data_IF_518960799584
#
_entry.id   IF_518960799584
#
_cell.length_a   1.000
_cell.length_b   1.000
_cell.length_c   1.000
_cell.angle_alpha   90.00
_cell.angle_beta   90.00
_cell.angle_gamma   90.00
#
_symmetry.space_group_name_H-M   'P 1'
#
loop_
_entity.id
_entity.type
_entity.pdbx_description
1 polymer ?
#
# COMPACT_ATOMS: atom_id res chain seq x y z
N UNK A 1 31.02 -12.63 -31.05
CA UNK A 1 29.92 -11.74 -30.79
C UNK A 1 30.41 -10.00 -30.91
N UNK A 2 29.43 -9.69 -32.03
CA UNK A 2 30.00 -8.88 -32.75
C UNK A 2 30.38 -7.16 -32.44
N UNK A 3 30.93 -6.25 -32.29
CA UNK A 3 30.74 -5.01 -31.83
C UNK A 3 29.62 -4.14 -32.00
N UNK A 4 28.68 -4.60 -33.52
CA UNK A 4 27.72 -4.05 -33.58
C UNK A 4 27.03 -4.48 -32.66
N UNK A 5 26.89 -5.33 -32.36
CA UNK A 5 25.86 -6.06 -31.13
C UNK A 5 26.47 -5.51 -29.97
N UNK A 6 27.44 -4.90 -29.21
CA UNK A 6 27.50 -4.15 -28.11
C UNK A 6 27.41 -3.14 -28.23
N UNK A 7 27.73 -2.34 -29.36
CA UNK A 7 27.27 -1.03 -29.39
C UNK A 7 25.70 -0.83 -29.28
N UNK A 8 24.42 -1.78 -30.34
CA UNK A 8 23.27 -1.82 -29.74
C UNK A 8 23.02 -2.40 -28.75
N UNK A 9 23.45 -2.95 -27.66
CA UNK A 9 23.26 -3.74 -26.63
C UNK A 9 23.24 -2.18 -25.12
N UNK A 10 24.69 -1.30 -25.88
CA UNK A 10 24.85 -0.05 -24.77
C UNK A 10 24.00 0.95 -25.07
N UNK A 11 23.49 1.06 -26.18
CA UNK A 11 22.13 2.04 -26.48
C UNK A 11 20.67 1.78 -26.05
N UNK A 12 20.64 0.24 -26.07
CA UNK A 12 19.18 -0.44 -25.52
C UNK A 12 19.38 -0.15 -23.88
N UNK A 13 20.25 -0.25 -23.28
CA UNK A 13 20.67 -0.17 -21.64
C UNK A 13 20.62 1.47 -21.50
N UNK A 14 21.49 2.66 -22.59
CA UNK A 14 20.73 3.99 -22.13
C UNK A 14 19.48 4.09 -22.44
N UNK A 15 18.59 3.29 -23.33
CA UNK A 15 17.08 3.79 -23.69
C UNK A 15 16.05 3.74 -22.45
N UNK A 16 16.66 2.68 -22.03
CA UNK A 16 15.68 1.74 -20.59
C UNK A 16 16.20 2.38 -19.75
N UNK A 17 17.37 3.16 -19.51
CA UNK A 17 17.67 3.96 -18.21
C UNK A 17 17.36 5.30 -18.11
N UNK A 18 16.83 5.58 -19.76
CA UNK A 18 16.25 7.14 -19.83
C UNK A 18 15.13 6.80 -19.39
N UNK A 19 14.46 6.13 -19.86
CA UNK A 19 12.32 5.84 -19.91
C UNK A 19 12.59 5.66 -18.04
N UNK A 20 13.16 4.69 -17.41
CA UNK A 20 13.14 4.32 -15.94
C UNK A 20 13.30 6.10 -15.45
N UNK A 21 13.91 6.62 -15.71
CA UNK A 21 14.29 8.35 -15.26
C UNK A 21 13.64 9.27 -15.27
N UNK A 22 12.74 8.99 -16.79
CA UNK A 22 11.45 9.48 -16.94
C UNK A 22 10.26 9.44 -15.93
N UNK A 23 9.88 8.16 -16.19
CA UNK A 23 8.80 7.20 -15.50
C UNK A 23 8.82 7.44 -13.95
N UNK A 24 9.97 7.27 -13.28
CA UNK A 24 10.28 6.90 -11.98
C UNK A 24 11.12 8.09 -11.15
N UNK A 25 11.52 9.78 -11.98
CA UNK A 25 12.58 10.35 -11.63
C UNK A 25 14.26 9.79 -11.12
N UNK A 26 15.06 10.84 -10.90
CA UNK A 26 16.20 10.64 -10.87
C UNK A 26 16.73 9.38 -9.69
N UNK A 27 17.18 7.80 -9.75
CA UNK A 27 17.11 7.28 -9.15
C UNK A 27 18.49 7.05 -8.80
N UNK A 28 19.22 7.87 -8.32
CA UNK A 28 20.91 7.61 -7.93
C UNK A 28 20.88 6.06 -7.45
N UNK A 29 21.37 5.32 -7.78
CA UNK A 29 21.76 4.13 -6.89
C UNK A 29 22.68 4.13 -5.34
N UNK A 30 22.20 4.65 -4.49
CA UNK A 30 22.64 5.20 -3.35
C UNK A 30 23.26 4.28 -2.77
N UNK A 31 24.65 3.35 -2.49
CA UNK A 31 25.09 2.61 -2.19
C UNK A 31 24.60 2.04 -0.65
N UNK A 32 23.89 2.51 0.20
CA UNK A 32 22.93 2.65 1.36
C UNK A 32 21.68 1.73 0.74
N UNK A 33 21.58 -0.05 1.62
CA UNK A 33 20.31 0.18 1.54
C UNK A 33 18.91 0.91 2.31
N UNK A 34 18.42 1.08 1.28
CA UNK A 34 17.08 2.27 1.88
C UNK A 34 16.35 1.09 2.97
N UNK A 35 16.81 1.24 4.32
CA UNK A 35 16.34 1.73 4.99
C UNK A 35 15.13 2.65 4.91
N UNK A 36 14.00 2.62 4.09
CA UNK A 36 13.22 3.81 4.40
C UNK A 36 12.97 3.63 5.85
N UNK A 37 12.97 4.98 6.59
CA UNK A 37 12.68 4.82 8.04
C UNK A 37 11.36 5.04 7.54
N UNK A 38 10.50 3.82 8.25
CA UNK A 38 9.05 3.90 8.13
C UNK A 38 8.84 4.54 9.62
N UNK A 39 8.34 5.27 9.75
CA UNK A 39 8.10 6.57 11.09
C UNK A 39 7.21 5.51 11.68
N UNK A 40 7.64 5.11 12.49
CA UNK A 40 7.05 4.17 14.41
C UNK A 40 5.87 5.05 14.08
N UNK A 41 4.81 4.51 14.94
CA UNK A 41 3.45 4.76 15.48
C UNK A 41 4.02 5.99 16.80
N UNK A 42 4.97 5.31 17.17
CA UNK A 42 5.31 6.02 18.18
C UNK A 42 6.23 7.31 18.17
N UNK A 43 6.47 7.91 17.24
CA UNK A 43 7.31 8.65 16.03
C UNK A 43 6.27 10.02 16.02
N UNK A 44 5.09 9.46 15.95
CA UNK A 44 4.13 9.82 15.29
C UNK A 44 3.18 11.11 15.78
N UNK A 45 2.71 11.90 15.92
CA UNK A 45 1.59 12.75 16.49
C UNK A 45 0.38 12.51 16.34
N UNK A 46 -0.33 11.05 16.28
CA UNK A 46 -1.75 10.74 15.80
C UNK A 46 -2.87 11.98 16.25
N UNK A 47 -3.55 12.34 15.54
CA UNK A 47 -4.71 12.49 16.30
C UNK A 47 -5.24 12.40 17.35
N UNK A 48 -5.78 12.84 18.30
CA UNK A 48 -6.58 12.35 19.52
C UNK A 48 -7.66 11.63 19.23
N UNK A 49 -8.69 11.99 18.02
CA UNK A 49 -9.86 11.33 17.41
C UNK A 49 -9.70 10.50 16.99
N UNK A 50 -8.45 10.03 16.52
CA UNK A 50 -7.77 8.57 15.52
C UNK A 50 -8.27 7.24 17.12
N UNK A 51 -8.06 7.70 18.28
CA UNK A 51 -7.55 6.59 19.29
C UNK A 51 -8.62 6.37 19.83
N UNK A 52 -8.70 4.92 19.67
CA UNK A 52 -10.16 4.25 20.59
C UNK A 52 -9.78 4.34 22.07
N UNK A 53 -10.83 4.86 22.41
CA UNK A 53 -10.87 5.51 24.16
C UNK A 53 -10.79 4.08 25.01
N UNK A 54 -10.96 2.95 24.67
CA UNK A 54 -11.22 1.42 25.18
C UNK A 54 -9.41 0.97 25.06
N UNK A 55 -8.53 1.03 24.22
CA UNK A 55 -7.39 0.29 23.99
C UNK A 55 -6.11 1.45 23.99
N UNK A 56 -7.13 2.75 23.65
CA UNK A 56 -5.82 3.66 23.18
C UNK A 56 -4.87 3.12 22.56
N UNK A 57 -5.47 2.17 21.35
CA UNK A 57 -4.42 1.99 20.36
C UNK A 57 -5.17 2.69 18.71
N UNK A 58 -4.76 3.05 18.05
CA UNK A 58 -5.32 3.72 16.83
C UNK A 58 -6.00 2.98 15.84
N UNK A 59 -7.34 3.27 15.74
CA UNK A 59 -8.54 2.67 15.26
C UNK A 59 -8.48 2.13 14.06
N UNK A 60 -8.68 0.90 13.72
CA UNK A 60 -8.71 -0.08 12.42
C UNK A 60 -10.03 0.05 11.84
N UNK A 61 -11.05 -0.39 12.76
CA UNK A 61 -12.08 -0.24 12.41
C UNK A 61 -13.70 0.51 13.06
N UNK A 62 -12.91 1.91 12.86
CA UNK A 62 -14.16 2.83 14.04
C UNK A 62 -15.20 2.47 13.70
N UNK A 63 -16.43 2.38 15.06
CA UNK A 63 -17.72 2.29 14.87
C UNK A 63 -18.24 3.13 15.87
N UNK A 64 -19.56 3.72 16.00
CA UNK A 64 -20.30 4.68 16.21
C UNK A 64 -20.91 3.35 17.30
N UNK A 65 -21.20 3.81 18.70
CA UNK A 65 -22.20 2.90 19.55
C UNK A 65 -23.35 4.00 19.40
N UNK A 66 -24.42 3.30 20.33
CA UNK A 66 -25.87 4.57 20.35
C UNK A 66 -24.92 6.07 21.31
N UNK A 67 -24.74 5.90 22.07
CA UNK A 67 -24.15 7.30 22.75
C UNK A 67 -23.46 8.48 21.97
N UNK A 68 -23.44 8.06 20.13
CA UNK A 68 -22.32 8.62 19.26
C UNK A 68 -21.34 8.45 19.88
N UNK A 69 -20.27 8.02 20.66
CA UNK A 69 -19.08 7.64 20.92
C UNK A 69 -18.50 6.51 19.47
N UNK A 70 -17.21 7.02 19.06
CA UNK A 70 -16.72 6.02 18.17
C UNK A 70 -15.23 5.20 19.01
N UNK A 71 -15.44 3.88 18.56
CA UNK A 71 -14.40 3.19 19.48
C UNK A 71 -13.51 1.91 18.03
N UNK A 72 -12.58 1.63 18.53
CA UNK A 72 -12.52 0.48 16.96
C UNK A 72 -13.61 -0.94 17.71
N UNK A 73 -13.88 -1.52 16.89
CA UNK A 73 -15.19 -2.78 16.58
C UNK A 73 -14.45 -3.63 17.76
N UNK A 74 -13.84 -4.31 17.51
CA UNK A 74 -13.13 -5.59 17.77
C UNK A 74 -13.30 -4.92 19.71
N UNK A 75 -12.34 -4.17 20.14
CA UNK A 75 -12.86 -3.58 21.11
C UNK A 75 -13.80 -3.52 21.86
N UNK A 76 -15.09 -2.60 21.59
CA UNK A 76 -16.08 -2.60 21.48
C UNK A 76 -17.44 -3.72 22.11
N UNK A 77 -16.90 -4.37 20.40
CA UNK A 77 -17.64 -5.88 20.64
C UNK A 77 -16.92 -6.80 21.77
N UNK A 78 -15.61 -6.83 22.20
CA UNK A 78 -14.91 -7.59 23.08
C UNK A 78 -15.90 -7.04 24.60
N UNK A 79 -15.64 -5.63 25.18
CA UNK A 79 -16.70 -4.94 25.93
C UNK A 79 -18.32 -5.22 26.16
N UNK A 80 -19.11 -5.41 24.62
CA UNK A 80 -20.46 -5.60 24.78
C UNK A 80 -20.56 -7.28 25.27
N UNK A 81 -19.56 -8.31 24.74
CA UNK A 81 -19.26 -9.43 25.01
C UNK A 81 -19.17 -9.84 26.37
N UNK A 82 -18.73 -9.29 27.18
CA UNK A 82 -17.90 -9.33 28.48
C UNK A 82 -19.12 -9.25 29.25
N UNK A 83 -20.81 -8.57 28.75
CA UNK A 83 -21.55 -8.28 29.41
C UNK A 83 -22.18 -6.83 30.22
N UNK A 84 -21.22 -6.24 29.55
CA UNK A 84 -21.37 -4.64 29.87
C UNK A 84 -22.62 -4.20 28.86
N UNK A 85 -23.09 -3.24 29.44
CA UNK A 85 -24.65 -2.80 28.70
C UNK A 85 -24.89 -1.27 28.75
N UNK A 86 -23.14 -0.29 29.15
CA UNK A 86 -22.99 0.63 28.70
C UNK A 86 -21.78 1.22 27.66
N UNK A 87 -21.83 2.74 28.12
CA UNK A 87 -21.06 3.14 26.89
C UNK A 87 -19.63 3.42 27.90
N UNK A 88 -18.18 2.50 27.47
CA UNK A 88 -17.15 3.08 28.02
C UNK A 88 -16.64 4.27 28.46
N UNK A 89 -16.81 4.84 27.55
CA UNK A 89 -16.39 6.52 27.80
C UNK A 89 -17.41 7.47 29.05
N UNK A 90 -18.51 7.13 28.75
CA UNK A 90 -19.27 8.28 29.30
C UNK A 90 -20.03 7.55 30.11
N UNK A 91 -20.98 6.14 30.87
CA UNK A 91 -20.90 5.65 31.54
C UNK A 91 -22.71 5.04 31.38
N UNK A 92 -23.03 5.84 30.12
CA UNK A 92 -24.61 6.51 29.72
C UNK A 92 -24.80 4.50 29.52
N UNK A 93 -25.90 4.00 29.87
CA UNK A 93 -26.26 2.81 29.46
C UNK A 93 -26.90 2.68 27.68
N UNK A 94 -26.18 1.56 26.59
CA UNK A 94 -26.33 1.46 25.78
C UNK A 94 -27.99 0.74 25.29
N UNK A 95 -28.85 1.91 24.76
CA UNK A 95 -30.25 1.57 24.48
C UNK A 95 -30.12 0.05 23.66
N UNK A 96 -28.91 -0.03 22.28
CA UNK A 96 -28.73 -1.45 21.61
C UNK A 96 -27.54 -1.52 21.60
N UNK A 97 -26.93 -2.53 21.28
CA UNK A 97 -25.88 -3.14 21.22
C UNK A 97 -25.03 -2.78 19.52
N UNK A 98 -26.26 -2.46 18.27
CA UNK A 98 -25.96 -2.09 17.36
C UNK A 98 -24.90 -1.26 17.09
N UNK A 99 -24.21 -1.57 16.20
CA UNK A 99 -23.10 -0.76 16.20
C UNK A 99 -22.74 -0.04 14.34
N UNK A 100 -22.50 1.32 14.40
CA UNK A 100 -22.61 1.61 13.38
C UNK A 100 -21.28 1.67 12.68
N UNK A 101 -21.06 1.32 11.30
CA UNK A 101 -19.26 1.89 10.68
C UNK A 101 -19.48 3.35 10.72
N UNK A 102 -18.14 3.74 10.84
CA UNK A 102 -17.55 5.10 10.97
C UNK A 102 -16.99 5.43 9.71
N UNK A 103 -17.18 4.85 8.31
CA UNK A 103 -16.38 5.21 7.09
C UNK A 103 -16.18 6.51 7.25
N UNK A 104 -16.29 7.69 7.53
CA UNK A 104 -15.76 8.92 7.36
C UNK A 104 -14.63 9.42 7.94
N UNK A 105 -14.45 8.61 9.44
CA UNK A 105 -13.33 8.66 10.18
C UNK A 105 -12.13 7.76 9.79
N UNK A 106 -13.23 6.18 9.12
CA UNK A 106 -11.68 5.34 8.64
C UNK A 106 -10.89 6.33 7.58
N UNK A 107 -11.92 6.79 6.26
CA UNK A 107 -11.27 7.23 5.81
C UNK A 107 -9.58 8.71 5.64
N UNK A 108 -10.45 9.41 6.95
CA UNK A 108 -9.38 10.34 7.42
C UNK A 108 -8.38 9.47 8.08
N UNK A 109 -8.67 8.46 8.92
CA UNK A 109 -7.33 7.55 9.40
C UNK A 109 -6.03 7.05 8.36
N UNK A 110 -7.15 6.11 7.05
CA UNK A 110 -5.84 5.90 6.07
C UNK A 110 -5.71 6.97 5.09
N UNK A 111 -5.80 8.00 4.85
CA UNK A 111 -4.91 9.39 4.84
C UNK A 111 -4.23 9.68 5.32
N UNK A 112 -4.43 9.82 6.31
CA UNK A 112 -3.65 10.44 7.54
C UNK A 112 -2.32 9.63 7.43
N UNK A 113 -2.25 7.83 7.59
CA UNK A 113 -1.20 6.73 7.89
C UNK A 113 -0.95 6.94 6.43
N UNK A 114 -1.17 6.94 5.13
CA UNK A 114 -0.72 7.28 4.09
C UNK A 114 0.42 8.04 3.68
N UNK A 115 -0.45 9.61 5.03
CA UNK A 115 0.47 10.41 4.80
C UNK A 115 1.89 10.75 5.49
N UNK A 116 1.76 9.74 6.56
CA UNK A 116 2.55 9.79 7.28
C UNK A 116 3.75 8.61 7.57
N UNK A 117 3.55 7.91 5.99
CA UNK A 117 4.15 6.16 5.71
C UNK A 117 4.23 5.21 6.86
N UNK A 118 3.06 5.19 7.37
CA UNK A 118 2.91 4.47 8.44
C UNK A 118 2.08 3.23 8.23
N UNK A 119 2.54 2.08 7.98
CA UNK A 119 1.83 0.91 7.67
C UNK A 119 0.38 0.78 8.53
N UNK A 120 -0.54 0.71 7.78
CA UNK A 120 -1.86 0.02 8.36
C UNK A 120 -2.52 -0.86 7.49
N UNK A 121 -2.87 -1.70 8.16
CA UNK A 121 -3.45 -2.83 7.73
C UNK A 121 -4.50 -2.59 8.15
N UNK A 122 -5.67 -2.33 6.60
CA UNK A 122 -7.36 -2.88 6.97
C UNK A 122 -7.41 -4.01 6.91
N UNK A 123 -7.84 -4.68 7.77
CA UNK A 123 -8.62 -5.89 8.12
C UNK A 123 -9.95 -5.37 7.68
N UNK A 124 -10.41 -5.92 6.17
CA UNK A 124 -12.02 -6.11 6.18
C UNK A 124 -12.66 -4.93 5.02
N UNK A 125 -11.55 -4.99 3.94
CA UNK A 125 -12.64 -4.40 2.07
C UNK A 125 -11.59 -5.16 1.85
N UNK A 126 -11.80 -6.86 0.85
CA UNK A 126 -10.85 -6.21 -0.96
C UNK A 126 -11.20 -5.34 -1.62
N UNK A 127 -10.47 -4.49 -1.59
CA UNK A 127 -10.11 -3.57 -3.08
C UNK A 127 -9.18 -2.62 -2.40
N UNK A 128 -8.05 -3.25 -3.34
CA UNK A 128 -7.23 -1.66 -3.94
C UNK A 128 -6.54 -0.86 -2.84
N UNK A 129 -5.15 -1.13 -2.26
CA UNK A 129 -4.34 0.05 -1.88
C UNK A 129 -2.77 -0.28 -1.89
N UNK A 130 -1.92 -0.64 -2.52
CA UNK A 130 -0.72 -0.72 -1.97
C UNK A 130 -0.05 -2.12 -1.66
N UNK A 131 0.59 -3.06 -2.35
CA UNK A 131 1.13 -2.69 -3.12
C UNK A 131 1.09 -4.48 -4.40
N UNK A 132 0.73 -4.46 -4.77
CA UNK A 132 0.79 -5.80 -5.72
C UNK A 132 0.76 -4.96 -7.23
N UNK A 133 2.00 -5.53 -8.09
CA UNK A 133 1.80 -5.06 -9.33
C UNK A 133 0.53 -6.13 -10.01
N UNK A 134 -0.22 -5.65 -10.84
CA UNK A 134 -1.49 -6.20 -11.32
C UNK A 134 -0.99 -7.33 -11.76
N UNK A 135 -1.56 -8.51 -11.80
CA UNK A 135 -0.66 -9.68 -12.12
C UNK A 135 -0.93 -9.49 -13.87
N UNK A 136 -1.95 -9.03 -14.03
CA UNK A 136 -1.96 -8.21 -15.62
C UNK A 136 -0.83 -7.64 -16.42
N UNK A 137 -0.14 -6.66 -15.56
CA UNK A 137 0.83 -5.86 -16.02
C UNK A 137 2.21 -6.79 -16.03
N UNK A 138 2.35 -7.83 -14.91
CA UNK A 138 3.55 -8.90 -14.88
C UNK A 138 3.33 -9.61 -16.13
N UNK A 139 2.14 -10.49 -16.60
CA UNK A 139 1.59 -10.78 -17.55
C UNK A 139 2.09 -10.18 -19.32
N UNK A 140 2.02 -9.10 -19.22
CA UNK A 140 1.88 -8.37 -19.89
C UNK A 140 3.08 -8.29 -20.70
N UNK A 141 4.29 -7.74 -19.54
CA UNK A 141 5.79 -7.58 -19.04
C UNK A 141 6.19 -9.07 -19.74
N UNK A 142 6.02 -9.86 -19.35
CA UNK A 142 6.72 -11.33 -19.64
C UNK A 142 5.67 -11.67 -21.12
N UNK A 143 4.91 -11.41 -21.95
CA UNK A 143 4.46 -11.88 -23.06
C UNK A 143 5.40 -10.34 -24.25
N UNK A 144 5.40 -9.10 -23.75
CA UNK A 144 6.34 -8.17 -24.27
C UNK A 144 7.77 -8.93 -24.62
N UNK A 145 8.46 -9.12 -23.44
CA UNK A 145 9.77 -9.06 -23.37
C UNK A 145 9.88 -11.11 -24.28
N UNK A 146 9.29 -12.01 -24.13
CA UNK A 146 9.07 -13.26 -25.08
C UNK A 146 8.99 -12.26 -26.70
N UNK A 147 8.29 -11.38 -27.08
CA UNK A 147 7.78 -11.08 -28.38
C UNK A 147 9.21 -10.51 -29.02
N UNK A 148 9.72 -9.79 -27.97
CA UNK A 148 10.70 -8.55 -28.49
C UNK A 148 12.05 -9.82 -28.27
N UNK A 149 12.27 -10.94 -27.40
CA UNK A 149 13.31 -12.13 -27.74
C UNK A 149 13.52 -12.53 -29.30
N UNK A 150 12.12 -13.46 -29.15
CA UNK A 150 11.93 -13.69 -30.80
C UNK A 150 12.26 -13.05 -31.72
N UNK A 151 11.70 -11.77 -31.76
CA UNK A 151 12.05 -10.89 -32.59
C UNK A 151 13.71 -11.01 -32.99
N UNK A 152 13.95 -10.34 -32.03
CA UNK A 152 15.47 -10.46 -31.96
C UNK A 152 16.45 -11.94 -32.32
N UNK A 153 16.02 -12.97 -31.90
CA UNK A 153 16.38 -14.37 -32.10
C UNK A 153 16.46 -14.10 -33.67
N UNK A 154 15.49 -14.12 -34.28
CA UNK A 154 15.34 -14.17 -36.44
C UNK A 154 16.09 -13.02 -36.96
N UNK A 155 17.06 -12.26 -36.08
CA UNK A 155 18.37 -11.61 -36.62
C UNK A 155 19.69 -11.96 -36.07
N UNK A 156 20.33 -12.99 -37.16
CA UNK A 156 21.28 -12.56 -38.05
C UNK A 156 21.72 -14.19 -38.55
N UNK A 157 22.23 -14.37 -39.71
CA UNK A 157 23.08 -13.39 -40.89
C UNK A 157 22.60 -13.96 -42.11
N UNK A 158 22.30 -13.66 -43.29
CA UNK A 158 22.49 -13.60 -44.71
C UNK A 158 22.77 -12.37 -45.41
N UNK A 159 23.26 -11.87 -45.57
CA UNK A 159 24.17 -11.23 -46.63
C UNK A 159 25.57 -10.97 -46.89
N UNK A 160 26.49 -12.13 -47.85
CA UNK A 160 27.35 -11.98 -48.61
C UNK A 160 28.32 -13.30 -49.41
N UNK A 161 27.21 -13.62 -49.97
CA UNK A 161 27.84 -14.83 -51.39
C UNK A 161 26.68 -14.12 -52.15
N UNK A 162 27.29 -13.54 -52.92
CA UNK A 162 27.10 -13.17 -54.53
C UNK A 162 27.90 -11.53 -55.21
#
# INVERSE_FOLDING_TARGET
IDERSRIAAASLIGLVHYENCVLYGPSTPSPHPDFRRHKSLSEANIPADFWCPITLELMRDPVVVFTGQTYDRESIDLWIKSGHTTCPKTGQVLKHTNLIPNSALKNLIVMWCRNQKIPFEIYGYGGVGSSTPCTEAVEFTRMMVSFLINKLSVAEPNALLG
#
